data_IF_404098522527
#
_entry.id   IF_404098522527
#
_cell.length_a   1.000
_cell.length_b   1.000
_cell.length_c   1.000
_cell.angle_alpha   90.00
_cell.angle_beta   90.00
_cell.angle_gamma   90.00
#
_symmetry.space_group_name_H-M   'P 1'
#
loop_
_entity.id
_entity.type
_entity.pdbx_description
1 polymer ?
#
# COMPACT_ATOMS: atom_id res chain seq x y z
N UNK A 1 41.48 -8.45 -2.09
CA UNK A 1 40.64 -9.58 -2.42
C UNK A 1 39.87 -8.46 -3.58
N UNK A 2 39.62 -8.73 -4.68
CA UNK A 2 38.70 -8.52 -5.08
C UNK A 2 37.04 -8.31 -5.04
N UNK A 3 36.41 -7.91 -5.40
CA UNK A 3 34.69 -8.26 -5.79
C UNK A 3 34.10 -9.62 -6.36
N UNK A 4 35.21 -9.61 -7.61
CA UNK A 4 35.10 -10.84 -8.26
C UNK A 4 35.43 -12.33 -7.92
N UNK A 5 36.31 -12.07 -7.07
CA UNK A 5 36.90 -13.72 -6.05
C UNK A 5 35.54 -13.73 -5.27
N UNK A 6 34.74 -13.03 -4.97
CA UNK A 6 33.44 -13.21 -3.83
C UNK A 6 32.53 -13.44 -4.32
N UNK A 7 31.88 -12.85 -5.75
CA UNK A 7 30.78 -12.84 -6.37
C UNK A 7 31.13 -13.48 -7.66
N UNK A 8 30.03 -14.70 -7.68
CA UNK A 8 29.93 -15.04 -9.12
C UNK A 8 28.68 -14.15 -9.86
N UNK A 9 28.95 -13.64 -10.53
CA UNK A 9 27.55 -12.74 -11.39
C UNK A 9 26.81 -13.79 -11.64
N UNK A 10 25.48 -13.75 -12.18
CA UNK A 10 24.19 -14.58 -12.43
C UNK A 10 24.50 -14.59 -13.90
N UNK A 11 24.51 -15.44 -15.12
CA UNK A 11 24.50 -15.43 -16.27
C UNK A 11 23.30 -14.39 -16.84
N UNK A 12 22.29 -13.61 -16.47
CA UNK A 12 21.58 -13.22 -16.26
C UNK A 12 22.03 -11.59 -16.46
N UNK A 13 22.81 -11.31 -15.66
CA UNK A 13 23.61 -9.83 -15.82
C UNK A 13 24.28 -9.70 -16.80
N UNK A 14 24.58 -10.66 -17.97
CA UNK A 14 25.25 -10.45 -19.10
C UNK A 14 24.40 -10.51 -20.24
N UNK A 15 23.12 -10.62 -20.15
CA UNK A 15 22.74 -10.89 -21.43
C UNK A 15 22.08 -9.16 -21.55
N UNK A 16 22.81 -8.84 -22.88
CA UNK A 16 22.66 -7.33 -23.07
C UNK A 16 21.21 -6.85 -23.51
N UNK A 17 20.35 -7.85 -24.25
CA UNK A 17 18.80 -7.69 -23.79
C UNK A 17 18.07 -7.50 -22.80
N UNK A 18 18.52 -7.58 -21.41
CA UNK A 18 17.91 -7.29 -20.36
C UNK A 18 18.64 -6.06 -19.73
N UNK A 19 18.68 -5.02 -20.49
CA UNK A 19 19.04 -3.78 -19.90
C UNK A 19 17.77 -3.78 -19.00
N UNK A 20 18.06 -3.56 -17.95
CA UNK A 20 16.83 -3.24 -16.68
C UNK A 20 15.42 -2.83 -17.69
N UNK A 21 14.67 -3.42 -17.56
CA UNK A 21 13.16 -3.38 -17.84
C UNK A 21 13.14 -2.80 -16.51
N UNK A 22 12.79 -1.66 -16.70
CA UNK A 22 12.37 -1.21 -15.19
C UNK A 22 10.93 -1.65 -14.42
N UNK A 23 10.72 -2.59 -13.59
CA UNK A 23 9.82 -2.88 -12.76
C UNK A 23 8.75 -2.27 -13.08
N UNK A 24 8.00 -2.23 -13.19
CA UNK A 24 6.66 -0.81 -13.25
C UNK A 24 5.52 -1.27 -12.84
N UNK A 25 4.60 -0.90 -12.68
CA UNK A 25 3.53 -1.54 -11.39
C UNK A 25 2.41 -1.85 -13.06
N UNK A 26 2.26 -0.48 -14.53
CA UNK A 26 2.03 -0.88 -15.22
C UNK A 26 2.30 -2.07 -16.22
N UNK A 27 3.09 -2.52 -16.15
CA UNK A 27 3.87 -3.85 -16.41
C UNK A 27 3.04 -5.05 -15.90
N UNK A 28 3.12 -5.20 -15.00
CA UNK A 28 2.51 -5.57 -13.92
C UNK A 28 0.92 -5.93 -13.94
N UNK A 29 -0.06 -4.82 -14.34
CA UNK A 29 -1.13 -4.60 -14.26
C UNK A 29 -1.77 -5.38 -15.54
N UNK A 30 -0.57 -5.10 -16.86
CA UNK A 30 -0.88 -5.50 -17.93
C UNK A 30 -0.68 -7.26 -17.76
N UNK A 31 -0.48 -8.02 -17.20
CA UNK A 31 0.40 -9.12 -17.23
C UNK A 31 1.09 -9.49 -17.87
N UNK A 32 2.13 -9.28 -18.15
CA UNK A 32 3.44 -8.79 -18.45
C UNK A 32 4.70 -9.07 -17.57
N UNK A 33 4.32 -9.23 -16.29
CA UNK A 33 5.47 -10.20 -15.26
C UNK A 33 5.54 -11.70 -15.35
N UNK A 34 6.00 -12.35 -15.21
CA UNK A 34 6.46 -13.56 -15.33
C UNK A 34 6.58 -13.91 -13.40
N UNK A 35 5.66 -14.08 -13.18
CA UNK A 35 5.76 -14.84 -11.62
C UNK A 35 7.30 -15.48 -11.30
N UNK A 36 7.43 -16.49 -11.87
CA UNK A 36 8.01 -17.64 -11.13
C UNK A 36 9.97 -16.99 -11.37
N UNK A 37 10.23 -16.33 -12.44
CA UNK A 37 11.67 -15.75 -12.61
C UNK A 37 11.61 -14.44 -11.68
N UNK A 38 10.70 -13.74 -11.57
CA UNK A 38 10.30 -12.68 -10.68
C UNK A 38 11.18 -13.31 -9.36
N UNK A 39 10.80 -14.22 -8.53
CA UNK A 39 11.05 -14.88 -7.32
C UNK A 39 12.24 -15.59 -7.05
N UNK A 40 12.78 -15.86 -8.66
CA UNK A 40 14.15 -16.37 -8.92
C UNK A 40 15.17 -15.19 -8.69
N UNK A 41 14.71 -14.18 -9.52
CA UNK A 41 15.52 -13.53 -8.97
C UNK A 41 15.60 -11.81 -8.38
N UNK A 42 14.25 -12.22 -7.14
CA UNK A 42 14.18 -10.94 -5.96
C UNK A 42 13.95 -11.57 -4.82
N UNK A 43 14.57 -11.19 -3.93
CA UNK A 43 14.78 -11.71 -2.11
C UNK A 43 13.83 -10.59 -1.48
N UNK A 44 13.23 -11.52 -0.66
CA UNK A 44 12.28 -11.19 0.46
C UNK A 44 13.33 -10.24 1.47
N UNK A 45 12.67 -8.54 1.36
CA UNK A 45 12.99 -7.97 2.55
C UNK A 45 12.51 -8.24 3.70
N UNK A 46 12.17 -7.89 4.70
CA UNK A 46 11.57 -8.20 6.00
C UNK A 46 10.36 -7.00 5.99
N UNK A 47 10.53 -6.07 5.67
CA UNK A 47 9.79 -5.35 5.41
C UNK A 47 8.21 -5.90 3.85
N UNK A 48 8.92 -6.47 2.80
CA UNK A 48 8.06 -7.02 2.22
C UNK A 48 7.39 -8.27 2.36
N UNK A 49 8.02 -9.01 3.50
CA UNK A 49 7.49 -9.89 4.28
C UNK A 49 6.32 -10.06 5.33
N UNK A 50 6.40 -8.99 5.69
CA UNK A 50 5.30 -8.10 6.88
C UNK A 50 4.13 -8.04 5.69
N UNK A 51 4.48 -7.07 4.80
CA UNK A 51 3.50 -6.93 3.64
C UNK A 51 2.89 -7.60 3.06
N UNK A 52 3.27 -8.83 2.95
CA UNK A 52 2.60 -9.95 2.37
C UNK A 52 1.73 -10.74 3.76
N UNK A 53 2.16 -11.17 4.61
CA UNK A 53 1.59 -11.91 5.87
C UNK A 53 0.57 -11.10 6.32
N UNK A 54 0.49 -9.80 6.13
CA UNK A 54 -0.88 -9.29 6.81
C UNK A 54 -1.81 -8.68 5.66
N UNK A 55 -1.31 -8.80 5.06
CA UNK A 55 -2.78 -8.59 3.51
C UNK A 55 -3.20 -9.52 3.05
N UNK A 56 -2.09 -10.78 3.50
CA UNK A 56 -3.22 -12.04 2.60
C UNK A 56 -3.76 -12.68 4.70
N UNK A 57 -3.54 -12.13 5.74
CA UNK A 57 -4.46 -12.88 6.80
C UNK A 57 -5.44 -11.86 7.26
N UNK A 58 -5.62 -10.57 6.30
CA UNK A 58 -6.33 -9.38 6.25
C UNK A 58 -7.55 -10.36 5.15
N UNK A 59 -7.12 -10.53 3.55
CA UNK A 59 -8.13 -10.94 3.09
C UNK A 59 -8.47 -12.79 3.02
N UNK A 60 -8.17 -13.23 3.95
CA UNK A 60 -8.87 -14.81 4.62
C UNK A 60 -9.05 -14.36 5.80
N UNK A 61 -9.75 -13.19 6.13
CA UNK A 61 -10.53 -13.46 6.99
C UNK A 61 -10.07 -13.78 8.70
N UNK A 62 -8.85 -13.66 8.60
CA UNK A 62 -8.28 -14.19 9.76
C UNK A 62 -8.25 -13.29 11.18
N UNK A 63 -8.68 -11.59 10.66
CA UNK A 63 -8.49 -10.98 12.12
C UNK A 63 -7.58 -9.98 12.87
N UNK A 64 -6.29 -10.20 11.96
CA UNK A 64 -4.61 -10.20 12.79
C UNK A 64 -4.27 -9.32 11.51
N UNK A 65 -4.74 -9.06 9.85
CA UNK A 65 -4.67 -7.95 9.18
C UNK A 65 -5.03 -6.55 9.01
N UNK A 66 -4.56 -6.02 7.95
CA UNK A 66 -4.78 -4.33 7.76
C UNK A 66 -5.16 -4.26 6.33
N UNK A 67 -6.21 -3.37 6.45
CA UNK A 67 -6.76 -3.34 5.27
C UNK A 67 -6.25 -1.75 3.99
N UNK A 68 -5.73 -1.81 4.75
CA UNK A 68 -4.75 -0.28 4.13
C UNK A 68 -3.04 -0.56 4.54
N UNK A 69 -1.86 -0.22 3.90
CA UNK A 69 -0.97 -0.45 3.37
C UNK A 69 -0.34 0.92 3.05
N UNK A 70 0.60 1.84 3.75
CA UNK A 70 1.49 2.95 3.20
C UNK A 70 2.72 2.47 3.07
N UNK A 71 3.30 2.36 1.20
CA UNK A 71 4.93 1.74 1.56
C UNK A 71 5.47 3.40 1.54
N UNK A 72 6.95 3.74 2.71
CA UNK A 72 7.65 5.06 2.95
C UNK A 72 8.60 4.18 1.99
N UNK A 73 9.92 5.08 2.36
CA UNK A 73 10.89 5.39 1.51
C UNK A 73 12.20 4.52 2.41
N UNK A 74 11.59 4.23 3.29
CA UNK A 74 12.75 3.41 4.88
C UNK A 74 12.33 1.95 4.37
N UNK A 75 11.20 1.68 3.86
CA UNK A 75 11.29 -0.01 3.58
C UNK A 75 12.23 -0.86 2.72
N UNK A 76 13.70 0.42 1.87
CA UNK A 76 14.45 -0.37 1.50
C UNK A 76 14.70 -0.44 -0.04
N UNK A 77 14.35 0.65 -1.17
CA UNK A 77 14.01 0.39 -2.57
C UNK A 77 13.26 -0.04 -3.44
N UNK A 78 12.12 -0.67 -2.64
CA UNK A 78 11.23 -2.05 -3.38
C UNK A 78 10.30 -1.62 -3.24
N UNK A 79 9.75 -0.73 -3.38
CA UNK A 79 8.31 -0.46 -2.96
C UNK A 79 7.42 -0.87 -3.94
N UNK A 80 7.92 -0.78 -5.41
CA UNK A 80 7.25 -1.46 -6.97
C UNK A 80 7.21 -2.86 -6.92
N UNK A 81 8.48 -3.35 -6.48
CA UNK A 81 8.73 -4.86 -6.10
C UNK A 81 7.70 -5.64 -5.24
N UNK A 82 7.44 -5.01 -3.75
CA UNK A 82 6.88 -4.99 -2.49
C UNK A 82 5.21 -5.55 -3.42
N UNK A 83 4.67 -4.23 -3.93
CA UNK A 83 3.25 -4.11 -4.67
C UNK A 83 3.40 -5.72 -5.73
N UNK A 84 4.32 -5.24 -6.70
CA UNK A 84 4.42 -6.67 -7.83
C UNK A 84 4.53 -7.92 -7.06
N UNK A 85 5.48 -8.01 -5.97
CA UNK A 85 5.49 -9.21 -5.37
C UNK A 85 3.69 -9.61 -4.44
N UNK A 86 3.52 -8.77 -3.87
CA UNK A 86 2.39 -8.93 -3.20
C UNK A 86 0.72 -9.60 -4.32
N UNK A 87 1.32 -8.60 -5.52
CA UNK A 87 0.39 -8.73 -6.65
C UNK A 87 0.29 -10.37 -7.52
N UNK A 88 1.21 -10.63 -7.85
CA UNK A 88 1.69 -11.91 -8.10
C UNK A 88 1.10 -13.27 -7.21
N UNK A 89 1.31 -12.87 -6.13
CA UNK A 89 1.58 -13.94 -5.35
C UNK A 89 -0.18 -14.04 -4.61
N UNK A 90 -0.65 -12.70 -5.49
CA UNK A 90 -2.12 -12.99 -4.81
C UNK A 90 -3.22 -13.20 -6.01
N UNK A 91 -2.67 -13.48 -7.32
CA UNK A 91 -3.31 -13.55 -8.72
C UNK A 91 -2.68 -15.28 -8.53
N UNK A 92 -1.80 -15.94 -7.99
CA UNK A 92 -1.36 -17.26 -8.38
C UNK A 92 -1.75 -17.87 -7.09
N UNK A 93 -2.75 -18.29 -6.09
CA UNK A 93 -2.53 -19.19 -4.96
C UNK A 93 -1.40 -20.31 -5.42
N UNK A 94 -1.04 -20.71 -6.31
CA UNK A 94 0.07 -21.98 -6.75
C UNK A 94 1.98 -21.15 -6.19
N UNK A 95 1.65 -20.39 -7.28
CA UNK A 95 2.86 -19.41 -6.84
C UNK A 95 3.07 -18.94 -5.29
N UNK A 96 2.43 -18.34 -5.04
CA UNK A 96 1.63 -18.64 -3.35
C UNK A 96 2.65 -19.36 -2.30
N UNK A 97 1.52 -20.73 -2.68
CA UNK A 97 2.42 -22.09 -1.78
C UNK A 97 3.57 -22.40 -2.10
N UNK A 98 4.69 -22.31 -3.82
CA UNK A 98 6.00 -22.65 -3.79
C UNK A 98 6.58 -22.02 -2.97
N UNK A 99 6.09 -20.18 -3.00
CA UNK A 99 7.36 -18.85 -2.69
C UNK A 99 7.22 -18.76 -1.30
N UNK A 100 5.96 -19.26 -0.83
CA UNK A 100 6.03 -19.58 0.99
C UNK A 100 6.46 -20.78 1.58
N UNK A 101 6.46 -21.89 0.80
CA UNK A 101 7.10 -23.73 1.59
C UNK A 101 8.69 -22.91 1.98
N UNK A 102 9.41 -21.99 1.20
CA UNK A 102 10.78 -21.55 1.62
C UNK A 102 10.96 -20.71 2.69
N UNK A 103 9.58 -20.19 3.00
CA UNK A 103 9.84 -19.44 4.12
C UNK A 103 9.52 -19.65 5.02
N UNK A 104 9.93 -19.27 6.72
CA UNK A 104 9.31 -19.35 7.84
C UNK A 104 8.61 -18.76 8.25
N UNK A 105 7.19 -19.42 9.11
CA UNK A 105 6.05 -19.58 9.18
C UNK A 105 5.20 -19.99 7.93
N UNK A 106 5.64 -20.46 6.70
CA UNK A 106 4.97 -20.64 5.58
C UNK A 106 3.58 -19.82 5.27
N UNK A 107 2.81 -20.33 4.14
CA UNK A 107 1.66 -19.59 3.63
C UNK A 107 0.81 -19.22 4.89
N UNK A 108 0.33 -18.05 4.99
CA UNK A 108 0.08 -16.87 6.32
C UNK A 108 -1.64 -17.45 5.52
N UNK A 109 -2.13 -17.70 4.58
CA UNK A 109 -3.65 -17.48 4.08
C UNK A 109 -3.64 -18.91 2.91
N UNK A 110 -3.87 -20.28 3.45
CA UNK A 110 -3.44 -21.29 2.57
C UNK A 110 -5.00 -21.60 2.64
N UNK A 111 -6.23 -21.02 2.60
CA UNK A 111 -7.19 -21.47 2.02
C UNK A 111 -7.69 -20.22 1.42
N UNK A 112 -6.92 -18.96 1.27
CA UNK A 112 -7.42 -17.69 0.15
C UNK A 112 -7.67 -18.33 -1.13
N UNK A 113 -8.39 -17.78 -1.88
CA UNK A 113 -8.29 -18.27 -3.70
C UNK A 113 -7.27 -17.03 -4.24
N UNK A 114 -7.44 -16.85 -5.51
CA UNK A 114 -6.84 -16.43 -6.29
C UNK A 114 -7.29 -15.10 -6.06
N UNK A 115 -7.13 -13.77 -5.85
CA UNK A 115 -7.51 -12.62 -5.55
C UNK A 115 -7.32 -11.70 -7.26
N UNK A 116 -8.43 -10.73 -7.47
CA UNK A 116 -8.33 -10.26 -7.90
C UNK A 116 -7.48 -8.98 -7.48
N UNK A 117 -6.51 -8.31 -8.49
CA UNK A 117 -5.82 -6.94 -8.39
C UNK A 117 -5.87 -6.13 -9.59
N UNK A 118 -5.90 -4.66 -9.18
CA UNK A 118 -6.40 -3.95 -9.95
C UNK A 118 -5.27 -2.49 -8.99
N UNK A 119 -5.04 -1.89 -9.94
CA UNK A 119 -4.19 -0.39 -9.52
C UNK A 119 -4.14 0.95 -10.53
N UNK A 120 -3.39 2.17 -10.06
CA UNK A 120 -3.56 3.16 -10.87
C UNK A 120 -1.98 3.72 -10.34
N UNK A 121 -1.17 4.32 -11.42
CA UNK A 121 -0.35 4.69 -11.33
C UNK A 121 -0.27 6.50 -11.51
N UNK A 122 0.19 7.25 -10.67
CA UNK A 122 -0.27 8.92 -10.69
C UNK A 122 0.53 9.39 -11.71
N UNK A 123 1.82 8.57 -12.19
CA UNK A 123 2.50 9.34 -13.43
C UNK A 123 1.14 9.39 -14.48
N UNK A 124 0.12 8.14 -14.66
CA UNK A 124 -1.24 8.17 -15.96
C UNK A 124 -2.00 9.76 -15.83
N UNK A 125 -1.11 10.80 -15.78
CA UNK A 125 -2.37 11.88 -15.66
C UNK A 125 -3.67 12.19 -16.90
N UNK A 126 -3.20 11.33 -17.82
CA UNK A 126 -3.90 11.58 -19.03
C UNK A 126 -5.44 10.48 -18.92
N UNK A 127 -5.15 9.37 -17.54
CA UNK A 127 -6.01 8.47 -18.04
C UNK A 127 -7.71 8.76 -18.14
N UNK A 128 -8.86 8.24 -18.64
CA UNK A 128 -10.01 8.68 -18.88
C UNK A 128 -10.82 7.93 -18.00
N UNK A 129 -11.22 9.02 -17.01
CA UNK A 129 -12.03 8.57 -15.81
C UNK A 129 -11.11 8.30 -14.21
N UNK A 130 -10.13 8.97 -14.52
CA UNK A 130 -9.14 9.51 -13.34
C UNK A 130 -8.89 8.25 -12.78
N UNK A 131 -8.44 7.96 -11.22
CA UNK A 131 -8.69 6.82 -10.55
C UNK A 131 -9.48 5.38 -10.79
N UNK A 132 -10.60 6.51 -10.33
CA UNK A 132 -11.96 5.53 -9.78
C UNK A 132 -12.62 4.92 -11.37
N UNK A 133 -12.68 5.80 -12.32
CA UNK A 133 -12.70 5.14 -14.04
C UNK A 133 -11.68 4.11 -14.36
N UNK A 134 -10.42 4.07 -14.32
CA UNK A 134 -9.34 3.35 -14.57
C UNK A 134 -9.52 1.88 -13.48
N UNK A 135 -9.81 2.08 -12.08
CA UNK A 135 -9.99 0.40 -11.50
C UNK A 135 -11.12 0.08 -11.96
N UNK A 136 -12.32 0.84 -12.51
CA UNK A 136 -13.87 0.48 -12.84
C UNK A 136 -13.41 -0.12 -14.25
N UNK A 137 -12.42 0.40 -15.09
CA UNK A 137 -12.29 -0.69 -16.20
C UNK A 137 -11.47 -1.64 -16.60
N UNK A 138 -10.24 -2.25 -14.72
CA UNK A 138 -9.97 -3.00 -14.50
C UNK A 138 -11.01 -4.17 -14.15
N UNK A 139 -11.65 -3.65 -13.37
CA UNK A 139 -12.42 -4.67 -12.90
C UNK A 139 -14.12 -4.95 -13.54
N UNK A 140 -14.10 -4.84 -15.07
CA UNK A 140 -14.85 -4.80 -15.77
C UNK A 140 -16.39 -4.15 -15.65
N UNK A 141 -16.45 -3.09 -14.84
CA UNK A 141 -17.64 -2.61 -14.23
C UNK A 141 -17.48 -1.16 -14.63
N UNK A 142 -16.78 -0.28 -15.46
CA UNK A 142 -17.49 0.61 -16.26
C UNK A 142 -18.65 1.18 -16.71
N UNK A 143 -19.55 0.27 -17.10
CA UNK A 143 -20.73 0.34 -17.12
C UNK A 143 -21.73 1.19 -15.75
N UNK A 144 -21.26 -0.15 -15.01
CA UNK A 144 -21.89 0.41 -13.61
C UNK A 144 -21.52 2.02 -12.91
N UNK A 145 -20.42 2.22 -13.17
CA UNK A 145 -19.38 3.30 -12.70
C UNK A 145 -19.18 4.25 -13.45
N UNK A 146 -19.97 4.42 -14.85
CA UNK A 146 -19.93 5.86 -15.78
C UNK A 146 -20.96 6.93 -15.38
N UNK A 147 -21.36 6.72 -14.68
CA UNK A 147 -22.29 8.41 -13.63
C UNK A 147 -20.99 9.23 -13.07
N UNK A 148 -20.24 8.80 -12.42
CA UNK A 148 -18.72 9.12 -11.58
C UNK A 148 -17.54 9.60 -12.65
N UNK A 149 -17.62 9.23 -14.04
CA UNK A 149 -17.08 9.46 -15.12
C UNK A 149 -17.15 10.66 -16.12
N UNK A 150 -18.69 10.52 -16.20
CA UNK A 150 -19.31 11.46 -17.27
C UNK A 150 -20.46 11.83 -16.75
N UNK A 151 -20.84 13.29 -17.05
CA UNK A 151 -20.29 14.32 -17.99
C UNK A 151 -18.96 15.09 -17.31
N UNK A 152 -19.28 14.78 -15.94
CA UNK A 152 -17.60 15.77 -15.34
C UNK A 152 -17.46 14.60 -13.88
N UNK A 153 -16.22 14.75 -13.99
CA UNK A 153 -15.84 13.56 -12.72
C UNK A 153 -16.41 13.94 -11.13
N UNK A 154 -16.72 13.30 -10.75
CA UNK A 154 -17.51 13.02 -9.32
C UNK A 154 -17.07 12.54 -8.44
N UNK A 155 -16.52 12.56 -6.94
CA UNK A 155 -16.21 11.48 -6.26
C UNK A 155 -17.56 10.55 -6.01
N UNK A 156 -17.18 9.52 -6.57
CA UNK A 156 -18.04 8.65 -5.49
C UNK A 156 -17.68 8.33 -3.91
N UNK A 157 -19.20 7.98 -3.40
CA UNK A 157 -19.18 7.76 -1.77
C UNK A 157 -18.85 6.49 -1.60
N UNK A 158 -18.69 5.93 -0.34
CA UNK A 158 -18.64 4.86 0.23
C UNK A 158 -19.15 3.43 -0.53
N UNK A 159 -20.64 4.40 -0.27
CA UNK A 159 -21.08 3.17 -0.86
C UNK A 159 -20.83 2.59 -2.26
N UNK A 160 -20.65 3.67 -2.77
CA UNK A 160 -20.69 3.70 -4.62
C UNK A 160 -19.06 2.85 -4.53
N UNK A 161 -18.33 3.01 -3.99
CA UNK A 161 -16.83 2.43 -3.67
C UNK A 161 -17.08 0.43 -3.54
N UNK A 162 -17.79 0.60 -2.02
CA UNK A 162 -18.22 -1.05 -1.96
C UNK A 162 -18.98 -1.58 -2.80
N UNK A 163 -19.49 -0.84 -3.78
CA UNK A 163 -20.49 -1.36 -4.91
C UNK A 163 -19.76 -1.92 -5.92
N UNK A 164 -18.39 -1.22 -6.34
CA UNK A 164 -17.71 -0.91 -7.11
C UNK A 164 -16.63 -2.23 -6.96
N UNK A 165 -16.22 -2.01 -5.74
CA UNK A 165 -14.73 -3.22 -5.35
C UNK A 165 -15.58 -4.12 -5.15
N UNK A 166 -16.84 -4.69 -4.90
CA UNK A 166 -17.83 -6.06 -4.31
C UNK A 166 -16.90 -6.81 -2.97
N UNK A 167 -17.76 -8.06 -3.15
CA UNK A 167 -17.57 -8.78 -2.49
C UNK A 167 -16.28 -9.76 -2.44
N UNK A 168 -15.70 -9.96 -3.44
CA UNK A 168 -14.62 -10.57 -3.78
C UNK A 168 -13.10 -10.42 -3.44
N UNK A 169 -11.80 -11.36 -2.83
CA UNK A 169 -10.92 -10.60 -2.49
C UNK A 169 -10.08 -9.75 -3.53
N UNK A 170 -9.82 -8.52 -3.25
CA UNK A 170 -9.28 -7.73 -3.93
C UNK A 170 -8.31 -6.85 -3.11
N UNK A 171 -6.94 -6.70 -4.23
CA UNK A 171 -6.12 -5.94 -3.85
C UNK A 171 -5.78 -5.03 -4.82
N UNK A 172 -5.59 -3.47 -4.16
CA UNK A 172 -5.74 -2.32 -4.82
C UNK A 172 -4.24 -1.78 -4.76
N UNK A 173 -3.96 -1.30 -5.73
CA UNK A 173 -2.57 -0.68 -5.82
C UNK A 173 -2.83 0.94 -5.87
N UNK A 174 -2.25 1.93 -5.04
CA UNK A 174 -2.05 3.20 -5.70
C UNK A 174 -0.86 3.79 -5.82
N UNK A 175 0.07 3.58 -6.98
CA UNK A 175 1.19 3.93 -6.66
C UNK A 175 1.69 5.62 -7.15
N UNK A 176 2.91 6.25 -6.77
CA UNK A 176 3.17 7.13 -6.52
C UNK A 176 2.30 8.89 -7.16
N UNK A 177 1.07 9.07 -6.17
CA UNK A 177 0.04 9.82 -6.52
C UNK A 177 0.13 11.16 -6.53
N UNK A 178 1.09 11.92 -6.30
CA UNK A 178 1.71 13.12 -6.22
C UNK A 178 1.54 13.52 -7.33
N UNK A 179 2.22 13.54 -8.62
CA UNK A 179 2.37 14.18 -10.10
C UNK A 179 0.78 14.15 -10.71
N UNK A 180 -0.08 13.35 -10.19
CA UNK A 180 -1.85 13.12 -10.26
C UNK A 180 -2.20 13.91 -10.16
N UNK A 181 -2.20 14.38 -8.32
CA UNK A 181 -2.55 15.34 -7.69
C UNK A 181 -2.05 16.54 -7.66
N UNK A 182 -0.89 17.10 -8.29
CA UNK A 182 -0.57 18.28 -9.27
C UNK A 182 -1.16 18.58 -10.14
N UNK A 183 -1.30 17.63 -11.53
CA UNK A 183 -2.23 18.00 -12.43
C UNK A 183 -3.37 17.86 -11.93
N UNK A 184 -4.04 17.22 -11.12
CA UNK A 184 -5.04 17.82 -10.95
C UNK A 184 -5.72 19.07 -10.17
N UNK A 185 -4.82 19.67 -9.64
CA UNK A 185 -5.01 21.00 -9.24
C UNK A 185 -5.41 22.16 -10.74
N UNK A 186 -4.63 21.77 -11.68
CA UNK A 186 -4.73 22.59 -12.88
C UNK A 186 -5.95 22.35 -14.08
N UNK A 187 -7.13 21.24 -13.43
CA UNK A 187 -8.03 20.78 -14.33
C UNK A 187 -9.23 21.43 -13.23
N UNK A 188 -9.89 22.64 -13.71
CA UNK A 188 -11.20 22.73 -13.37
C UNK A 188 -12.22 21.79 -13.37
N UNK A 189 -12.97 21.68 -12.41
CA UNK A 189 -13.93 20.68 -12.31
C UNK A 189 -15.60 21.36 -11.61
N UNK A 190 -16.17 21.95 -12.68
CA UNK A 190 -17.31 22.82 -11.83
C UNK A 190 -16.84 23.92 -11.14
N UNK A 191 -17.13 24.32 -9.77
CA UNK A 191 -16.65 25.49 -9.40
C UNK A 191 -15.26 25.00 -8.53
N UNK A 192 -14.86 23.98 -8.74
CA UNK A 192 -13.26 23.79 -7.78
C UNK A 192 -12.97 23.06 -8.84
N UNK A 193 -11.79 22.19 -8.80
CA UNK A 193 -10.52 21.41 -8.94
C UNK A 193 -11.06 20.28 -9.63
N UNK A 194 -10.62 19.30 -10.24
CA UNK A 194 -9.95 17.85 -10.18
C UNK A 194 -9.14 17.35 -8.49
N UNK A 195 -8.25 18.31 -8.10
CA UNK A 195 -7.76 18.02 -6.84
C UNK A 195 -8.75 17.72 -5.70
N UNK A 196 -9.77 18.65 -5.42
CA UNK A 196 -10.46 18.51 -4.73
C UNK A 196 -11.74 17.31 -4.86
N UNK A 197 -12.34 16.61 -6.26
CA UNK A 197 -12.74 15.65 -6.34
C UNK A 197 -11.94 14.35 -6.08
N UNK A 198 -10.52 14.58 -6.41
CA UNK A 198 -9.83 13.70 -6.42
C UNK A 198 -9.78 13.16 -4.80
N UNK A 199 -9.43 14.07 -4.08
CA UNK A 199 -9.21 13.66 -2.40
C UNK A 199 -10.57 13.10 -1.61
N UNK A 200 -12.11 14.34 -2.24
CA UNK A 200 -13.00 13.25 -1.79
C UNK A 200 -13.25 12.17 -1.72
N UNK A 201 -12.42 11.67 -3.28
CA UNK A 201 -12.89 10.00 -3.75
C UNK A 201 -12.03 9.39 -2.85
N UNK A 202 -10.75 9.47 -3.16
CA UNK A 202 -9.86 9.04 -2.39
C UNK A 202 -10.19 8.62 -0.62
N UNK A 203 -10.37 9.95 0.13
CA UNK A 203 -11.32 9.50 1.20
C UNK A 203 -12.17 9.05 1.31
N UNK A 204 -13.05 8.90 1.06
CA UNK A 204 -14.21 8.02 0.56
C UNK A 204 -14.05 6.78 0.41
N UNK A 205 -12.59 6.30 -0.68
CA UNK A 205 -11.96 4.79 -0.33
C UNK A 205 -11.69 4.26 0.90
N UNK A 206 -10.78 4.97 1.31
CA UNK A 206 -10.06 4.85 2.86
C UNK A 206 -11.34 3.89 3.60
N UNK A 207 -12.51 5.17 4.04
CA UNK A 207 -13.92 4.80 4.69
C UNK A 207 -14.38 3.52 3.61
N UNK A 208 -14.53 2.70 2.45
CA UNK A 208 -14.82 1.72 2.12
C UNK A 208 -13.92 0.45 2.62
N UNK A 209 -13.10 0.92 2.32
CA UNK A 209 -11.93 -0.19 2.00
C UNK A 209 -11.65 -0.48 3.88
N UNK A 210 -11.66 0.40 4.73
CA UNK A 210 -11.63 -0.10 6.21
C UNK A 210 -13.05 -1.20 6.91
N UNK A 211 -14.32 -1.01 5.93
CA UNK A 211 -15.25 -1.46 6.00
C UNK A 211 -15.21 -2.77 5.64
N UNK A 212 -14.66 -3.04 4.65
CA UNK A 212 -14.72 -4.07 3.56
C UNK A 212 -13.55 -5.43 3.94
N UNK A 213 -13.49 -6.74 4.59
CA UNK A 213 -12.69 -7.54 4.82
C UNK A 213 -11.96 -8.18 3.85
N UNK A 214 -12.49 -8.20 2.59
CA UNK A 214 -12.43 -9.01 1.20
C UNK A 214 -11.63 -8.01 0.26
N UNK A 215 -10.63 -6.36 0.80
CA UNK A 215 -10.22 -5.63 0.03
C UNK A 215 -9.24 -5.48 0.80
N UNK A 216 -7.56 -5.04 0.04
CA UNK A 216 -6.55 -4.62 0.54
C UNK A 216 -6.11 -3.72 -0.15
N UNK A 217 -5.55 -2.11 0.34
CA UNK A 217 -5.17 -1.17 -0.09
C UNK A 217 -3.65 -0.70 -0.02
N UNK A 218 -2.95 -0.85 -1.13
CA UNK A 218 -1.87 -0.59 -0.86
C UNK A 218 -1.53 0.43 -1.37
N UNK A 219 -0.77 1.59 -0.81
CA UNK A 219 -0.54 3.08 -1.61
C UNK A 219 1.09 3.12 -1.57
N UNK A 220 1.94 3.55 -2.26
CA UNK A 220 3.46 3.76 -1.81
C UNK A 220 3.41 5.74 -2.71
N UNK A 221 4.23 5.96 -1.85
CA UNK A 221 4.84 7.50 -2.19
C UNK A 221 6.50 7.23 -2.68
N UNK A 222 6.53 8.31 -3.59
CA UNK A 222 7.64 8.25 -4.27
C UNK A 222 8.81 9.52 -3.15
N UNK A 223 8.15 10.11 -2.58
CA UNK A 223 7.77 11.47 -1.66
C UNK A 223 9.17 11.80 -0.81
N UNK A 224 9.63 10.93 -0.42
CA UNK A 224 11.24 10.75 0.13
C UNK A 224 12.53 10.95 -0.64
N UNK A 225 12.67 11.71 -1.55
CA UNK A 225 13.45 12.39 -2.35
C UNK A 225 13.66 13.65 -3.10
N UNK A 226 12.69 14.27 -2.92
CA UNK A 226 13.07 15.67 -3.53
C UNK A 226 11.63 16.71 -3.05
N UNK A 227 10.83 16.51 -2.44
CA UNK A 227 9.63 16.89 -1.67
C UNK A 227 9.43 17.29 -0.01
N UNK A 228 10.06 17.12 0.92
CA UNK A 228 10.15 17.43 2.00
C UNK A 228 11.80 17.33 2.54
N UNK A 229 12.09 18.41 3.31
CA UNK A 229 13.21 18.07 3.84
C UNK A 229 12.55 17.55 5.09
N UNK A 230 12.70 16.06 5.55
CA UNK A 230 12.60 15.13 6.53
C UNK A 230 11.61 15.38 7.61
N UNK A 231 10.32 15.51 6.89
CA UNK A 231 9.10 15.28 7.72
C UNK A 231 7.81 14.60 7.22
N UNK A 232 7.83 13.65 7.48
CA UNK A 232 6.49 12.60 7.37
C UNK A 232 5.24 13.20 7.99
N UNK A 233 4.21 13.53 7.45
CA UNK A 233 3.08 14.04 8.22
C UNK A 233 1.86 13.12 7.98
N UNK A 234 1.83 11.96 9.38
CA UNK A 234 0.86 10.83 8.69
C UNK A 234 -0.94 10.77 9.64
N UNK A 235 -1.67 10.97 9.19
CA UNK A 235 -2.98 10.84 9.84
C UNK A 235 -3.61 9.44 9.25
N UNK A 236 -3.89 8.79 10.62
CA UNK A 236 -4.30 7.11 10.14
C UNK A 236 -5.93 7.34 10.25
N UNK A 237 -6.34 8.19 10.66
CA UNK A 237 -8.02 8.36 10.59
C UNK A 237 -8.19 7.16 12.13
N UNK A 238 -10.22 6.97 11.62
CA UNK A 238 -10.37 6.11 12.62
C UNK A 238 -10.28 4.71 12.04
N UNK A 239 -9.70 3.61 13.26
CA UNK A 239 -9.78 2.55 12.72
C UNK A 239 -8.53 1.57 13.76
N UNK A 240 -8.14 0.12 13.43
CA UNK A 240 -6.85 -0.19 13.54
C UNK A 240 -5.87 -0.39 12.19
N UNK A 241 -4.52 1.03 12.69
CA UNK A 241 -4.25 1.14 12.04
C UNK A 241 -2.84 0.41 11.90
N UNK A 242 -1.54 0.29 11.15
CA UNK A 242 -0.49 0.21 11.45
C UNK A 242 0.88 0.81 10.48
N UNK A 243 1.18 1.54 11.53
CA UNK A 243 1.72 3.08 11.00
C UNK A 243 3.31 2.36 11.43
N UNK A 244 3.92 2.40 10.14
CA UNK A 244 5.63 2.40 9.81
C UNK A 244 6.73 3.40 9.58
N UNK A 245 6.90 4.65 10.69
CA UNK A 245 7.32 5.67 10.00
C UNK A 245 9.02 5.60 9.29
N UNK A 246 9.76 4.50 9.86
CA UNK A 246 10.93 4.37 9.22
C UNK A 246 12.35 5.01 9.97
N UNK A 247 12.85 5.08 9.07
CA UNK A 247 14.16 5.99 9.55
C UNK A 247 14.21 7.55 9.38
N UNK A 248 14.50 8.50 10.36
CA UNK A 248 13.92 9.72 10.43
C UNK A 248 13.36 10.42 11.39
N UNK A 249 13.21 11.41 11.55
CA UNK A 249 12.41 12.41 12.60
C UNK A 249 11.06 12.44 12.27
N UNK A 250 10.00 11.89 12.26
CA UNK A 250 8.90 11.34 12.47
C UNK A 250 7.95 12.31 12.94
N UNK A 251 6.38 12.75 12.28
CA UNK A 251 5.62 13.89 12.78
C UNK A 251 4.46 13.20 12.94
N UNK A 252 3.94 12.52 13.70
CA UNK A 252 2.63 11.50 13.79
C UNK A 252 1.50 12.45 14.03
N UNK A 253 0.75 12.93 13.26
CA UNK A 253 -0.34 13.70 13.30
C UNK A 253 -1.42 12.93 14.74
N UNK A 254 -1.84 11.91 14.13
CA UNK A 254 -2.97 11.18 15.41
C UNK A 254 -2.62 9.65 15.24
N UNK A 255 -2.84 9.08 16.74
CA UNK A 255 -2.67 7.44 16.54
C UNK A 255 -4.14 7.28 17.81
N UNK A 256 -4.86 6.41 17.41
CA UNK A 256 -5.69 5.97 18.10
C UNK A 256 -5.49 4.79 18.93
N UNK A 257 -6.32 4.61 20.19
CA UNK A 257 -5.46 3.08 20.79
C UNK A 257 -5.77 2.13 20.76
N UNK A 258 -6.03 1.29 19.40
CA UNK A 258 -6.20 0.42 18.13
C UNK A 258 -5.24 0.50 17.32
N UNK A 259 -4.09 1.34 17.08
CA UNK A 259 -3.13 1.30 15.92
C UNK A 259 -1.80 0.91 16.81
N UNK A 260 -1.37 0.16 16.28
CA UNK A 260 0.27 -0.12 15.94
C UNK A 260 1.36 0.57 15.26
N UNK A 261 1.81 1.53 16.42
CA UNK A 261 3.18 2.49 15.35
C UNK A 261 4.65 1.80 15.78
N UNK A 262 5.36 1.67 14.72
CA UNK A 262 6.80 1.83 14.74
C UNK A 262 7.17 2.82 14.27
N UNK A 263 7.73 3.41 15.13
CA UNK A 263 8.67 4.80 15.15
C UNK A 263 9.74 4.83 13.81
N UNK A 264 10.52 3.61 13.60
CA UNK A 264 11.99 3.26 13.60
C UNK A 264 12.74 4.14 13.95
N UNK A 265 13.97 4.66 13.03
CA UNK A 265 15.35 5.25 13.86
C UNK A 265 15.04 6.52 13.59
N UNK A 266 15.09 7.15 14.59
CA UNK A 266 15.35 8.44 15.03
C UNK A 266 14.50 9.32 16.02
N UNK A 267 14.44 10.70 15.75
CA UNK A 267 13.47 11.62 16.83
C UNK A 267 12.11 11.72 16.40
N UNK A 268 11.33 11.05 16.49
CA UNK A 268 9.85 10.95 16.44
C UNK A 268 9.03 11.47 17.43
N UNK A 269 8.14 12.16 17.12
CA UNK A 269 7.23 12.97 17.35
C UNK A 269 5.80 13.12 17.21
N UNK A 270 4.45 12.62 18.21
CA UNK A 270 3.11 12.28 18.18
C UNK A 270 2.56 13.51 18.21
N UNK A 271 1.68 14.58 17.69
CA UNK A 271 1.11 15.67 18.16
C UNK A 271 -0.26 15.74 18.38
N UNK A 272 -0.90 14.51 18.31
CA UNK A 272 -2.13 14.12 18.95
C UNK A 272 -2.56 12.46 19.66
N UNK A 273 -2.95 12.30 20.46
CA UNK A 273 -2.91 11.31 21.27
C UNK A 273 -4.52 11.17 21.72
N UNK A 274 -5.05 10.48 21.31
CA UNK A 274 -6.71 10.49 21.22
C UNK A 274 -6.80 9.38 22.43
N UNK A 275 -6.57 9.64 24.17
CA UNK A 275 -7.11 8.83 25.43
C UNK A 275 -8.76 8.47 25.42
N UNK A 276 -10.06 8.96 24.70
CA UNK A 276 -11.01 9.13 25.05
C UNK A 276 -11.75 7.51 25.08
N UNK A 277 -11.08 6.95 24.67
CA UNK A 277 -11.97 5.05 24.49
C UNK A 277 -10.96 3.94 24.87
N UNK A 278 -10.06 4.32 25.68
CA UNK A 278 -8.74 3.07 25.97
C UNK A 278 -9.88 1.60 26.60
N UNK A 279 -9.85 0.45 25.58
CA UNK A 279 -9.89 -0.70 26.27
C UNK A 279 -8.94 -1.64 25.69
N UNK A 280 -7.56 -1.02 25.05
CA UNK A 280 -6.72 -2.15 25.26
C UNK A 280 -5.49 -1.35 25.33
N UNK A 281 -4.07 -1.28 25.58
CA UNK A 281 -2.87 -0.80 25.81
C UNK A 281 -2.31 -0.71 24.46
N UNK A 282 -2.44 0.93 23.70
CA UNK A 282 -1.35 1.57 22.89
C UNK A 282 0.11 0.54 23.01
N UNK A 283 0.29 0.38 22.03
CA UNK A 283 1.36 -0.97 21.81
C UNK A 283 2.88 0.33 21.13
N UNK A 284 3.64 1.04 21.43
CA UNK A 284 4.46 1.86 21.46
C UNK A 284 6.08 1.06 21.12
N UNK A 285 6.37 0.35 19.88
CA UNK A 285 7.46 -0.98 20.19
C UNK A 285 8.55 0.40 19.24
N UNK A 286 8.99 1.31 19.92
CA UNK A 286 10.53 1.42 19.83
C UNK A 286 10.60 2.34 20.73
N UNK A 287 11.64 0.88 21.33
CA UNK A 287 12.94 1.36 21.90
C UNK A 287 13.85 -0.24 22.37
N UNK A 288 15.60 0.50 21.84
CA UNK A 288 16.40 -0.78 21.95
C UNK A 288 16.15 -1.08 23.45
N UNK A 289 15.53 -1.03 24.38
CA UNK A 289 15.14 -1.85 25.51
C UNK A 289 13.26 -1.91 25.92
N UNK A 290 12.68 -2.71 26.22
CA UNK A 290 11.36 -2.47 27.03
C UNK A 290 11.38 -1.86 28.52
N UNK A 291 11.05 -0.50 27.97
CA UNK A 291 10.14 0.63 29.26
C UNK A 291 9.08 0.19 29.30
N UNK A 292 8.07 -0.50 30.34
CA UNK A 292 6.48 -0.25 30.32
C UNK A 292 6.60 1.56 31.31
N UNK A 293 6.17 2.09 30.25
CA UNK A 293 5.65 3.51 30.77
C UNK A 293 4.76 3.04 32.53
N UNK A 294 4.81 3.53 33.38
CA UNK A 294 4.10 3.65 34.78
C UNK A 294 3.13 4.30 34.44
N UNK A 295 2.18 3.98 34.96
CA UNK A 295 0.84 4.68 35.12
C UNK A 295 0.87 5.78 36.38
N UNK A 296 0.70 6.87 35.53
CA UNK A 296 0.38 7.83 36.74
C UNK A 296 -0.96 8.55 36.35
N UNK A 297 -2.05 8.45 37.32
CA UNK A 297 -3.30 9.27 36.87
C UNK A 297 -2.71 10.31 37.57
N UNK A 298 -3.23 11.62 36.71
CA UNK A 298 -3.15 12.62 37.08
C UNK A 298 -3.90 13.57 36.65
N UNK A 299 -5.29 13.99 37.26
CA UNK A 299 -6.56 14.97 37.10
C UNK A 299 -7.57 15.29 36.03
#
# INVERSE_FOLDING_TARGET
MALKELCTPRPSVFAADRRATVLSLDTFLKGSVDGAAFFEENYFTGGMLTLVDRAFRHLSGSGAGSSVFQLSQAMGGGKTHSMISLGLLARDPNLRQQVFAQIEGGNPAPSLGACQVVGFNGRSTDAAGGIWGSIAEQLGKEGQFAKYVAPLLSAPGPEAWKELLGDQPLVIFLDELPPYLEYAVAVPVGNGNLATVTTAALANLFVAVTEMPNVCLVLSDLGGTNYAAGQDNINPGTGKNLILAGDGDDVIASISPDDTLDGGAGSDTITELNFSAVSSAVTLNDLAAPETLPGTAIS
#
